data_IF_259240071485
#
_entry.id   IF_259240071485
#
_cell.length_a   1.000
_cell.length_b   1.000
_cell.length_c   1.000
_cell.angle_alpha   90.00
_cell.angle_beta   90.00
_cell.angle_gamma   90.00
#
_symmetry.space_group_name_H-M   'P 1'
#
loop_
_entity.id
_entity.type
_entity.pdbx_description
1 polymer ?
#
# COMPACT_ATOMS: atom_id res chain seq x y z
N UNK A 1 14.65 -17.65 -8.97
CA UNK A 1 13.99 -16.41 -9.81
C UNK A 1 12.59 -16.22 -9.93
N UNK A 2 11.93 -16.20 -8.84
CA UNK A 2 10.52 -16.81 -8.71
C UNK A 2 9.69 -15.57 -8.06
N UNK A 3 10.74 -14.09 -8.18
CA UNK A 3 10.48 -13.05 -7.20
C UNK A 3 9.56 -12.00 -7.43
N UNK A 4 8.54 -12.01 -8.23
CA UNK A 4 7.47 -11.13 -8.64
C UNK A 4 6.00 -11.59 -8.50
N UNK A 5 6.29 -12.70 -9.22
CA UNK A 5 4.74 -13.62 -9.62
C UNK A 5 4.59 -14.28 -8.48
N UNK A 6 5.21 -14.75 -7.61
CA UNK A 6 4.70 -15.40 -6.13
C UNK A 6 4.32 -14.19 -5.21
N UNK A 7 4.86 -13.00 -4.99
CA UNK A 7 4.29 -12.14 -4.11
C UNK A 7 3.03 -11.35 -5.01
N UNK A 8 3.16 -11.55 -6.21
CA UNK A 8 1.80 -10.86 -6.96
C UNK A 8 0.82 -11.73 -6.81
N UNK A 9 0.85 -13.53 -6.95
CA UNK A 9 -0.36 -14.33 -6.43
C UNK A 9 -1.03 -14.08 -5.42
N UNK A 10 0.35 -13.86 -4.20
CA UNK A 10 0.02 -13.79 -2.79
C UNK A 10 -0.75 -12.58 -2.58
N UNK A 11 -0.65 -11.44 -3.41
CA UNK A 11 -1.38 -10.27 -3.10
C UNK A 11 -2.92 -10.15 -3.38
N UNK A 12 -2.91 -10.86 -5.11
CA UNK A 12 -4.33 -11.62 -5.84
C UNK A 12 -5.17 -12.66 -4.55
N UNK A 13 -4.49 -13.45 -3.93
CA UNK A 13 -5.35 -14.36 -3.47
C UNK A 13 -5.82 -13.38 -1.67
N UNK A 14 -5.22 -13.37 -1.04
CA UNK A 14 -5.47 -12.04 0.45
C UNK A 14 -6.55 -11.19 0.18
N UNK A 15 -6.29 -10.61 -1.23
CA UNK A 15 -7.67 -9.48 -1.44
C UNK A 15 -8.98 -10.48 -2.27
N UNK A 16 -8.76 -11.63 -2.73
CA UNK A 16 -10.01 -12.18 -3.40
C UNK A 16 -10.46 -12.84 -1.79
N UNK A 17 -10.04 -12.95 -0.61
CA UNK A 17 -10.76 -13.13 0.55
C UNK A 17 -11.33 -12.15 1.20
N UNK A 18 -11.79 -10.88 0.48
CA UNK A 18 -12.26 -9.71 0.79
C UNK A 18 -13.17 -8.82 -0.25
N UNK A 19 -12.03 -8.62 -1.46
CA UNK A 19 -12.67 -8.76 -2.68
C UNK A 19 -13.06 -9.51 -3.85
N UNK A 20 -13.95 -10.33 -4.37
CA UNK A 20 -13.97 -12.11 -4.34
C UNK A 20 -14.05 -11.67 -6.41
N UNK A 21 -13.29 -10.63 -6.56
CA UNK A 21 -12.89 -10.50 -8.00
C UNK A 21 -11.90 -9.56 -8.36
N UNK A 22 -10.13 -10.51 -7.79
CA UNK A 22 -9.05 -9.03 -8.02
C UNK A 22 -8.50 -9.59 -9.32
N UNK A 23 -7.98 -9.29 -10.39
CA UNK A 23 -7.38 -9.52 -11.55
C UNK A 23 -6.97 -8.02 -12.13
N UNK A 24 -6.17 -8.74 -13.17
CA UNK A 24 -4.99 -7.91 -13.68
C UNK A 24 -5.81 -7.54 -15.19
N UNK A 25 -6.13 -6.57 -15.98
CA UNK A 25 -6.72 -5.64 -16.97
C UNK A 25 -5.57 -5.78 -17.67
N UNK A 26 -5.96 -5.24 -18.97
CA UNK A 26 -5.61 -5.73 -20.60
C UNK A 26 -4.44 -4.57 -20.44
N UNK A 27 -4.58 -2.95 -19.53
CA UNK A 27 -3.57 -2.43 -19.18
C UNK A 27 -2.89 -2.39 -18.95
N UNK A 28 -2.31 -3.95 -18.07
CA UNK A 28 -1.54 -4.08 -16.98
C UNK A 28 -1.67 -3.63 -15.64
N UNK A 29 -2.83 -3.38 -15.22
CA UNK A 29 -3.50 -2.40 -13.96
C UNK A 29 -3.76 -3.94 -13.21
N UNK A 30 -3.34 -3.76 -12.17
CA UNK A 30 -3.96 -4.88 -10.33
C UNK A 30 -5.08 -3.82 -10.29
N UNK A 31 -6.53 -4.77 -10.20
CA UNK A 31 -7.61 -4.30 -9.96
C UNK A 31 -7.58 -4.75 -8.48
N UNK A 32 -7.86 -4.23 -7.51
CA UNK A 32 -8.09 -5.55 -6.10
C UNK A 32 -9.48 -5.01 -5.57
N UNK A 33 -10.14 -3.82 -6.01
CA UNK A 33 -11.60 -4.08 -5.43
C UNK A 33 -11.86 -3.08 -6.80
N UNK A 34 -12.59 -3.55 -7.64
CA UNK A 34 -13.32 -2.93 -8.49
C UNK A 34 -14.50 -1.72 -8.25
N UNK A 35 -15.34 -2.53 -7.29
CA UNK A 35 -16.62 -1.48 -6.56
C UNK A 35 -15.92 0.10 -5.64
N UNK A 36 -14.93 -0.43 -5.42
CA UNK A 36 -14.27 0.76 -5.20
C UNK A 36 -12.88 1.94 -6.10
N UNK A 37 -12.40 1.47 -7.08
CA UNK A 37 -11.93 1.52 -7.68
C UNK A 37 -10.63 1.96 -7.63
N UNK A 38 -10.22 0.64 -6.47
CA UNK A 38 -8.37 0.41 -5.86
C UNK A 38 -8.13 -0.63 -6.73
N UNK A 39 -7.13 0.12 -7.01
CA UNK A 39 -5.80 -0.89 -8.16
C UNK A 39 -4.90 0.48 -8.65
N UNK A 40 -3.76 -0.95 -8.71
CA UNK A 40 -2.52 0.09 -9.81
C UNK A 40 -1.68 -0.30 -10.74
N UNK A 41 -1.01 0.42 -11.01
CA UNK A 41 -0.35 -0.35 -12.81
C UNK A 41 0.96 -0.74 -11.95
N UNK A 42 1.53 -1.98 -13.02
CA UNK A 42 2.56 -2.98 -12.82
C UNK A 42 3.10 -2.93 -13.50
N UNK A 43 3.15 -1.63 -14.85
CA UNK A 43 4.64 -1.49 -15.12
C UNK A 43 5.84 -1.24 -14.86
N UNK A 44 5.91 -0.81 -14.10
CA UNK A 44 7.10 -0.31 -12.90
C UNK A 44 7.41 -1.86 -11.80
N UNK A 45 6.46 -2.57 -12.15
CA UNK A 45 6.66 -3.18 -10.61
C UNK A 45 7.88 -4.67 -11.56
N UNK A 46 9.23 -4.42 -11.26
CA UNK A 46 10.33 -5.65 -11.47
C UNK A 46 10.64 -6.61 -10.29
N UNK A 47 10.25 -6.17 -8.84
CA UNK A 47 10.56 -7.14 -7.96
C UNK A 47 9.84 -6.98 -6.87
N UNK A 48 9.90 -8.10 -5.79
CA UNK A 48 9.47 -7.68 -4.50
C UNK A 48 8.68 -6.76 -3.91
N UNK A 49 10.07 -6.15 -3.97
CA UNK A 49 10.27 -4.45 -3.16
C UNK A 49 9.52 -3.47 -4.01
N UNK A 50 9.52 -3.25 -5.25
CA UNK A 50 8.49 -2.22 -6.11
C UNK A 50 7.07 -2.88 -6.14
N UNK A 51 6.52 -4.28 -5.92
CA UNK A 51 4.94 -4.37 -5.40
C UNK A 51 4.88 -4.01 -4.35
N UNK A 52 5.69 -4.30 -2.80
CA UNK A 52 5.53 -4.04 -1.48
C UNK A 52 5.48 -2.01 -1.75
N UNK A 53 6.60 -1.11 -2.48
CA UNK A 53 6.16 0.20 -2.97
C UNK A 53 4.91 0.55 -3.09
N UNK A 54 4.21 -0.41 -4.18
CA UNK A 54 2.96 0.20 -4.53
C UNK A 54 2.03 -0.07 -3.39
N UNK A 55 1.97 -1.15 -2.71
CA UNK A 55 0.85 -1.49 -1.74
C UNK A 55 0.66 -0.42 -0.92
N UNK A 56 2.22 -0.02 -0.54
CA UNK A 56 2.22 1.59 0.47
C UNK A 56 1.50 2.62 -0.13
N UNK A 57 1.63 3.14 -1.50
CA UNK A 57 1.44 4.11 -1.78
C UNK A 57 0.13 4.25 -2.66
N UNK A 58 -0.42 3.13 -2.58
CA UNK A 58 -1.99 3.07 -3.07
C UNK A 58 -3.61 2.22 -2.39
N UNK A 59 -2.73 1.51 -2.07
CA UNK A 59 -3.52 1.14 -0.34
C UNK A 59 -3.76 1.74 0.22
N UNK A 60 -2.84 2.57 1.26
CA UNK A 60 -2.57 3.73 2.51
C UNK A 60 -4.19 4.27 2.46
N UNK A 61 -4.41 5.39 1.37
CA UNK A 61 -5.24 6.17 1.36
C UNK A 61 -6.51 5.04 1.41
N UNK A 62 -6.96 4.49 1.10
CA UNK A 62 -8.21 3.50 0.81
C UNK A 62 -8.57 2.58 2.15
N UNK A 63 -6.77 2.16 3.09
CA UNK A 63 -7.41 2.07 4.40
C UNK A 63 -7.50 3.02 5.71
N UNK A 64 -7.19 3.94 5.12
CA UNK A 64 -7.84 5.55 5.86
C UNK A 64 -8.81 6.14 5.83
N UNK A 65 -8.70 6.61 4.73
CA UNK A 65 -9.37 7.55 4.10
C UNK A 65 -9.88 7.31 2.66
N UNK A 66 -11.13 8.22 2.17
CA UNK A 66 -11.76 8.17 0.82
C UNK A 66 -12.46 6.94 0.40
N UNK A 67 -13.04 6.26 1.05
CA UNK A 67 -13.92 5.15 0.92
C UNK A 67 -14.79 4.87 2.46
N UNK A 68 -15.98 4.34 2.40
CA UNK A 68 -16.15 4.24 3.64
C UNK A 68 -16.24 3.04 4.86
N UNK A 69 -16.35 3.57 5.85
CA UNK A 69 -15.52 2.98 6.93
C UNK A 69 -15.25 0.83 7.03
N UNK A 70 -16.62 0.64 6.59
CA UNK A 70 -16.72 -0.67 6.17
C UNK A 70 -15.49 -1.24 5.32
N UNK A 71 -15.44 -0.36 3.80
CA UNK A 71 -14.12 -0.71 3.01
C UNK A 71 -12.69 0.06 3.43
N UNK A 72 -12.95 0.86 3.97
CA UNK A 72 -11.34 1.01 4.76
C UNK A 72 -10.90 0.04 5.83
N UNK A 73 -11.27 -0.83 6.94
CA UNK A 73 -11.44 -1.96 7.33
C UNK A 73 -10.97 -3.20 6.76
N UNK A 74 -11.37 -2.95 5.46
CA UNK A 74 -11.54 -4.27 4.65
C UNK A 74 -10.00 -3.90 4.38
N UNK A 75 -9.66 -2.85 3.28
CA UNK A 75 -8.72 -2.39 2.51
C UNK A 75 -7.40 -2.53 3.61
N UNK A 76 -7.43 -2.10 4.87
CA UNK A 76 -6.51 -2.56 6.16
C UNK A 76 -6.17 -3.81 6.43
N UNK A 77 -7.03 -4.72 6.57
CA UNK A 77 -6.53 -6.14 6.44
C UNK A 77 -6.20 -6.50 5.33
N UNK A 78 -6.22 -6.41 4.22
CA UNK A 78 -5.64 -6.55 2.87
C UNK A 78 -3.88 -6.00 3.13
N UNK A 79 -3.72 -4.97 3.12
CA UNK A 79 -2.57 -4.56 3.56
C UNK A 79 -1.72 -4.79 4.71
N UNK A 80 -2.57 -5.20 6.06
CA UNK A 80 -1.85 -5.68 7.27
C UNK A 80 -1.67 -7.12 6.88
N UNK A 81 -2.36 -8.08 6.49
CA UNK A 81 -1.86 -9.35 5.95
C UNK A 81 -1.09 -9.48 4.50
N UNK A 82 -1.07 -9.23 3.57
CA UNK A 82 0.07 -8.87 3.09
C UNK A 82 1.38 -8.18 3.43
N UNK A 83 1.78 -7.57 4.06
CA UNK A 83 2.94 -6.43 4.41
C UNK A 83 3.36 -7.52 6.01
N UNK A 84 2.66 -7.59 6.40
CA UNK A 84 2.82 -8.53 7.96
C UNK A 84 2.98 -7.85 8.88
N UNK A 85 2.06 -6.83 9.19
CA UNK A 85 2.02 -5.50 10.24
C UNK A 85 0.81 -5.86 10.68
N UNK A 86 0.32 -4.62 11.08
CA UNK A 86 -0.56 -4.63 12.32
C UNK A 86 -1.08 -3.06 12.80
N UNK A 87 -1.17 -2.32 11.49
CA UNK A 87 -1.57 -1.02 11.85
C UNK A 87 -2.99 -0.65 11.98
N UNK A 88 -2.99 0.25 12.70
CA UNK A 88 -4.60 0.93 13.10
C UNK A 88 -4.60 1.77 11.77
N UNK A 89 -5.91 2.72 11.97
CA UNK A 89 -6.40 3.25 10.75
C UNK A 89 -5.94 4.65 11.19
N UNK A 90 -5.50 4.98 12.45
CA UNK A 90 -4.51 5.82 12.69
C UNK A 90 -3.13 6.02 12.40
N UNK A 91 -2.53 4.91 12.39
CA UNK A 91 -1.18 4.72 11.74
C UNK A 91 -0.75 4.64 10.60
N UNK A 92 -2.17 4.54 9.71
CA UNK A 92 -2.31 4.53 8.30
C UNK A 92 -2.84 5.94 7.58
N UNK A 93 -2.87 6.80 8.57
CA UNK A 93 -2.98 8.47 7.96
C UNK A 93 -1.73 8.59 8.34
N UNK A 94 -0.56 8.11 9.22
CA UNK A 94 0.90 8.62 8.54
C UNK A 94 1.01 8.01 7.89
N UNK A 95 1.36 6.76 7.69
CA UNK A 95 1.88 6.44 6.32
C UNK A 95 1.20 6.45 4.81
N UNK A 96 -0.22 7.07 4.99
CA UNK A 96 -0.33 7.94 3.65
C UNK A 96 0.16 9.08 3.28
N UNK A 97 0.64 9.72 4.61
CA UNK A 97 0.97 10.98 4.50
C UNK A 97 1.99 11.14 3.71
N UNK A 98 2.94 10.31 4.33
CA UNK A 98 4.41 10.14 4.18
C UNK A 98 4.74 9.62 2.69
N UNK A 99 3.75 8.30 2.63
CA UNK A 99 4.19 7.58 1.50
C UNK A 99 3.28 7.21 0.64
N UNK A 100 2.23 7.74 0.52
CA UNK A 100 0.72 7.78 -0.18
C UNK A 100 0.95 8.00 -1.56
N UNK A 101 0.13 7.56 -2.80
CA UNK A 101 0.98 8.14 -4.09
C UNK A 101 2.39 8.48 -4.96
N UNK A 102 3.26 7.18 -3.91
CA UNK A 102 4.43 7.00 -4.57
C UNK A 102 5.17 8.35 -4.02
N UNK A 103 4.84 9.27 -3.05
CA UNK A 103 5.16 10.91 -2.94
C UNK A 103 6.64 10.73 -3.01
N UNK A 104 7.58 9.71 -1.76
CA UNK A 104 8.94 9.96 -1.53
C UNK A 104 9.23 8.35 -1.66
N UNK A 105 9.38 7.75 -2.82
CA UNK A 105 10.02 6.62 -2.84
C UNK A 105 11.24 5.46 -2.27
N UNK A 106 12.25 6.81 -1.82
CA UNK A 106 12.86 6.18 -1.23
C UNK A 106 13.09 6.09 0.14
N UNK A 107 12.16 6.94 0.81
CA UNK A 107 11.21 6.64 2.03
C UNK A 107 10.47 5.76 2.20
N UNK A 108 10.00 5.23 1.03
CA UNK A 108 9.36 3.89 1.30
C UNK A 108 9.97 1.91 1.28
N UNK A 109 11.26 2.57 0.79
CA UNK A 109 11.72 1.55 0.63
C UNK A 109 12.42 1.80 1.97
N UNK A 110 13.22 2.32 2.86
CA UNK A 110 13.64 2.93 3.90
C UNK A 110 12.94 2.33 4.96
N UNK A 111 11.11 2.10 4.79
CA UNK A 111 9.93 2.24 5.78
C UNK A 111 9.96 -0.24 5.24
N UNK A 112 10.47 -0.02 4.19
CA UNK A 112 10.08 -1.26 4.20
C UNK A 112 10.88 -2.13 5.01
N UNK A 113 12.42 -1.62 4.42
CA UNK A 113 13.64 -2.15 4.95
C UNK A 113 13.92 -2.19 6.20
N UNK A 114 13.54 -1.45 7.42
CA UNK A 114 13.32 -0.91 8.53
C UNK A 114 12.40 -2.31 9.51
N UNK A 115 11.67 -3.06 8.33
CA UNK A 115 10.73 -3.70 9.03
C UNK A 115 9.37 -3.03 9.36
N UNK A 116 8.56 -1.71 8.90
CA UNK A 116 7.65 -1.17 8.68
C UNK A 116 7.72 -0.48 10.47
N UNK A 117 9.29 0.23 10.56
CA UNK A 117 9.44 1.26 12.18
C UNK A 117 8.40 2.37 11.55
N UNK A 118 7.20 3.07 11.74
CA UNK A 118 6.69 3.95 11.92
C UNK A 118 7.55 5.00 12.20
N UNK A 119 8.36 4.75 13.35
CA UNK A 119 9.73 6.26 13.61
C UNK A 119 10.40 6.23 12.37
N UNK A 120 10.46 5.27 11.52
CA UNK A 120 11.15 6.04 10.05
C UNK A 120 10.62 7.39 9.27
N UNK A 121 9.28 7.68 9.76
CA UNK A 121 8.13 8.48 9.25
C UNK A 121 8.51 9.72 9.69
N UNK A 122 8.77 11.03 8.77
CA UNK A 122 8.81 12.18 9.45
C UNK A 122 7.79 12.67 10.26
N UNK A 123 8.46 13.17 11.66
CA UNK A 123 7.07 13.98 12.44
C UNK A 123 7.18 14.58 12.18
N UNK A 124 5.21 15.32 11.74
CA UNK A 124 4.84 16.48 11.72
C UNK A 124 5.91 17.66 11.88
N UNK A 125 6.46 18.28 13.07
CA UNK A 125 7.34 19.03 13.39
C UNK A 125 8.53 19.20 12.31
N UNK A 126 8.98 18.29 11.63
CA UNK A 126 10.06 18.63 10.74
C UNK A 126 9.52 19.29 9.24
N UNK A 127 8.40 19.35 8.93
CA UNK A 127 7.91 20.08 7.66
C UNK A 127 7.80 21.52 8.09
N UNK A 128 7.53 22.05 8.90
CA UNK A 128 7.62 23.15 9.40
C UNK A 128 8.63 24.12 9.44
N UNK A 129 9.69 23.70 9.89
CA UNK A 129 11.12 24.46 9.66
C UNK A 129 12.04 24.10 8.74
N UNK A 130 11.51 23.57 7.69
CA UNK A 130 12.01 23.37 6.23
C UNK A 130 11.49 24.49 4.98
N UNK A 131 10.78 25.60 5.66
CA UNK A 131 10.09 26.38 4.71
C UNK A 131 9.71 27.97 5.62
N UNK A 132 11.45 27.97 5.86
CA UNK A 132 11.86 29.54 6.24
C UNK A 132 12.93 29.44 5.54
#
# INVERSE_FOLDING_TARGET
MTGVGTELNRLIEITEKVSPKAFINHNNELILVPTKNIYFRLEDVKTDLDLKCKVLAWLSRPSCKGVGHYWQKRVLQIFNEFLGTNFSKEEMDNVYTHLGNDVNRELSISFIESGYDLTVLPIEQQLLEGAQ
#
